data_IF_424794886592
#
_entry.id   IF_424794886592
#
_cell.length_a   1.000
_cell.length_b   1.000
_cell.length_c   1.000
_cell.angle_alpha   90.00
_cell.angle_beta   90.00
_cell.angle_gamma   90.00
#
_symmetry.space_group_name_H-M   'P 1'
#
loop_
_entity.id
_entity.type
_entity.pdbx_description
1 polymer ?
#
# COMPACT_ATOMS: atom_id res chain seq x y z
N UNK A 1 -4.96 4.52 -3.41
CA UNK A 1 -3.81 3.52 -4.07
C UNK A 1 -3.13 2.51 -2.92
N UNK A 2 -3.44 1.46 -3.04
CA UNK A 2 -2.94 0.48 -2.37
C UNK A 2 -1.43 -0.11 -3.00
N UNK A 3 -0.81 -0.16 -2.26
CA UNK A 3 0.59 -0.58 -2.45
C UNK A 3 0.98 -1.98 -2.58
N UNK A 4 1.22 -2.62 -4.26
CA UNK A 4 1.88 -3.63 -4.52
C UNK A 4 3.15 -3.44 -4.84
N UNK A 5 3.92 -4.42 -3.99
CA UNK A 5 5.69 -4.85 -3.96
C UNK A 5 5.75 -5.77 -5.13
N UNK A 6 5.23 -6.43 -5.41
CA UNK A 6 5.34 -7.66 -6.24
C UNK A 6 3.80 -7.73 -7.32
N UNK A 7 3.99 -6.91 -8.62
CA UNK A 7 2.89 -6.90 -9.34
C UNK A 7 2.83 -8.36 -10.13
N UNK A 8 3.55 -9.24 -10.25
CA UNK A 8 3.93 -10.45 -11.02
C UNK A 8 2.99 -11.36 -10.28
N UNK A 9 3.05 -11.57 -8.78
CA UNK A 9 2.55 -12.24 -7.76
C UNK A 9 1.18 -11.66 -7.58
N UNK A 10 0.99 -10.47 -7.81
CA UNK A 10 -0.29 -9.77 -7.54
C UNK A 10 -1.33 -10.09 -8.85
N UNK A 11 -0.71 -9.96 -9.79
CA UNK A 11 -1.64 -10.01 -11.10
C UNK A 11 -1.68 -11.65 -11.16
N UNK A 12 -1.02 -12.58 -11.18
CA UNK A 12 -1.31 -14.20 -11.28
C UNK A 12 -2.22 -14.36 -10.73
N UNK A 13 -2.35 -13.71 -9.24
CA UNK A 13 -3.35 -14.12 -8.33
C UNK A 13 -4.92 -13.71 -8.81
N UNK A 14 -5.35 -12.65 -8.95
CA UNK A 14 -5.74 -11.51 -9.67
C UNK A 14 -6.75 -12.51 -10.79
N UNK A 15 -5.62 -13.06 -11.87
CA UNK A 15 -6.09 -14.06 -12.67
C UNK A 15 -6.76 -15.45 -12.08
N UNK A 16 -5.84 -15.99 -11.77
CA UNK A 16 -6.59 -17.19 -10.79
C UNK A 16 -7.53 -17.29 -9.91
N UNK A 17 -7.58 -16.02 -9.34
CA UNK A 17 -8.96 -15.93 -8.18
C UNK A 17 -10.17 -15.27 -9.14
N UNK A 18 -10.11 -14.54 -10.02
CA UNK A 18 -10.73 -13.39 -10.87
C UNK A 18 -11.10 -12.52 -9.57
N UNK A 19 -10.57 -11.92 -8.94
CA UNK A 19 -10.17 -11.11 -7.66
C UNK A 19 -10.38 -9.83 -8.58
N UNK A 20 -10.96 -8.56 -8.75
CA UNK A 20 -10.79 -7.31 -9.22
C UNK A 20 -10.18 -6.24 -7.89
N UNK A 21 -10.70 -6.52 -7.00
CA UNK A 21 -10.49 -6.12 -5.42
C UNK A 21 -11.26 -4.29 -5.48
N UNK A 22 -11.25 -3.25 -4.71
CA UNK A 22 -11.61 -2.31 -4.84
C UNK A 22 -11.21 -1.08 -6.09
N UNK A 23 -10.48 -1.17 -6.40
CA UNK A 23 -9.31 -0.65 -7.24
C UNK A 23 -9.15 -1.81 -8.49
N UNK A 24 -10.34 -1.86 -9.75
CA UNK A 24 -10.03 -2.46 -11.21
C UNK A 24 -9.24 -1.76 -11.70
N UNK A 25 -9.01 -0.72 -11.85
CA UNK A 25 -7.66 0.21 -12.90
C UNK A 25 -6.42 -0.10 -12.24
N UNK A 26 -6.25 -0.37 -10.96
CA UNK A 26 -4.79 -0.76 -10.93
C UNK A 26 -4.48 -2.32 -10.61
N UNK A 27 -5.56 -3.12 -10.51
CA UNK A 27 -5.06 -4.88 -11.28
C UNK A 27 -5.09 -4.70 -12.03
N UNK A 28 -6.25 -4.47 -13.19
CA UNK A 28 -5.85 -4.59 -14.94
C UNK A 28 -4.96 -3.76 -15.34
N UNK A 29 -4.16 -2.81 -14.18
CA UNK A 29 -2.41 -2.45 -15.00
C UNK A 29 -1.36 -3.21 -14.37
N UNK A 30 -1.89 -3.91 -13.05
CA UNK A 30 -0.82 -4.92 -12.82
C UNK A 30 -0.79 -6.60 -13.72
N UNK A 31 -2.25 -6.67 -14.36
CA UNK A 31 -2.28 -7.81 -15.49
C UNK A 31 -1.77 -7.47 -17.00
N UNK A 32 -2.06 -6.24 -17.07
CA UNK A 32 -1.50 -5.58 -18.46
C UNK A 32 0.41 -5.49 -18.66
N UNK A 33 0.91 -5.53 -17.45
CA UNK A 33 2.28 -5.11 -17.15
C UNK A 33 2.51 -6.94 -17.05
N UNK A 34 2.33 -7.61 -16.52
CA UNK A 34 2.27 -9.04 -16.19
C UNK A 34 2.41 -9.57 -17.60
N UNK A 35 1.08 -9.27 -18.73
CA UNK A 35 0.62 -9.72 -19.94
C UNK A 35 1.83 -9.48 -21.05
N UNK A 36 2.50 -8.32 -20.95
CA UNK A 36 3.36 -7.90 -21.52
C UNK A 36 4.62 -8.40 -21.55
N UNK A 37 5.01 -8.70 -19.87
CA UNK A 37 6.22 -9.45 -19.66
C UNK A 37 6.53 -10.25 -19.83
N UNK A 38 5.13 -11.32 -20.09
CA UNK A 38 4.75 -12.84 -20.56
C UNK A 38 5.12 -12.70 -22.44
N UNK A 39 5.44 -11.70 -22.97
CA UNK A 39 5.11 -11.45 -24.24
C UNK A 39 3.81 -11.08 -25.26
N UNK A 40 2.71 -11.04 -24.74
CA UNK A 40 1.47 -10.64 -25.58
C UNK A 40 1.75 -9.24 -25.69
N UNK A 41 1.06 -9.09 -27.04
CA UNK A 41 1.18 -8.19 -28.14
C UNK A 41 -0.20 -7.06 -27.08
N UNK A 42 -0.06 -6.07 -27.78
CA UNK A 42 -1.68 -4.82 -26.94
C UNK A 42 -2.82 -5.15 -27.14
N UNK A 43 -3.17 -6.08 -28.61
CA UNK A 43 -4.45 -7.01 -29.07
C UNK A 43 -4.62 -7.75 -27.70
N UNK A 44 -3.63 -8.43 -27.61
CA UNK A 44 -3.82 -9.54 -27.07
C UNK A 44 -4.25 -9.04 -25.69
N UNK A 45 -3.58 -8.48 -25.14
CA UNK A 45 -3.66 -7.41 -23.75
C UNK A 45 -4.92 -7.07 -24.06
N UNK A 46 -5.26 -6.46 -24.27
CA UNK A 46 -6.46 -5.76 -24.57
C UNK A 46 -8.06 -6.82 -24.57
N UNK A 47 -7.68 -7.47 -25.52
CA UNK A 47 -8.55 -8.47 -24.96
C UNK A 47 -8.81 -9.10 -23.83
N UNK A 48 -7.34 -9.60 -23.34
CA UNK A 48 -7.57 -10.33 -22.13
C UNK A 48 -8.43 -9.78 -21.27
N UNK A 49 -7.89 -8.36 -20.78
CA UNK A 49 -8.60 -7.57 -19.99
C UNK A 49 -10.27 -7.35 -20.42
N UNK A 50 -10.53 -7.60 -21.30
CA UNK A 50 -11.96 -7.41 -21.59
C UNK A 50 -12.37 -8.30 -20.92
N UNK A 51 -11.74 -9.87 -21.45
CA UNK A 51 -12.78 -10.80 -20.72
C UNK A 51 -12.45 -11.22 -19.47
N UNK A 52 -11.55 -11.04 -18.96
CA UNK A 52 -11.16 -10.66 -17.65
C UNK A 52 -12.41 -10.03 -16.62
N UNK A 53 -12.69 -8.94 -17.02
CA UNK A 53 -13.96 -7.81 -16.37
C UNK A 53 -15.16 -8.28 -17.16
N UNK A 54 -15.46 -9.12 -18.00
CA UNK A 54 -16.73 -9.77 -18.34
C UNK A 54 -16.63 -10.90 -17.16
N UNK A 55 -16.03 -11.84 -17.32
CA UNK A 55 -16.22 -12.68 -16.13
C UNK A 55 -16.02 -12.55 -14.86
N UNK A 56 -15.55 -11.47 -14.75
CA UNK A 56 -15.60 -11.10 -13.05
C UNK A 56 -15.75 -9.81 -12.13
N UNK A 57 -16.40 -9.05 -13.35
CA UNK A 57 -17.17 -7.74 -12.70
C UNK A 57 -18.26 -7.30 -13.38
N UNK A 58 -19.45 -7.45 -12.23
CA UNK A 58 -20.33 -7.58 -12.34
C UNK A 58 -21.44 -6.47 -13.17
N UNK A 59 -21.19 -5.16 -13.03
CA UNK A 59 -20.77 -3.97 -13.46
C UNK A 59 -20.37 -3.24 -14.87
N UNK A 60 -19.94 -4.63 -15.92
CA UNK A 60 -19.06 -4.58 -16.71
C UNK A 60 -19.70 -3.90 -17.95
N UNK A 61 -19.31 -2.70 -18.44
CA UNK A 61 -19.34 -2.40 -19.62
C UNK A 61 -18.71 -2.31 -20.81
N UNK A 62 -18.62 -2.71 -21.61
CA UNK A 62 -17.23 -2.61 -22.96
C UNK A 62 -16.90 -1.44 -23.14
N UNK A 63 -17.66 -0.41 -23.39
CA UNK A 63 -18.04 1.29 -23.91
C UNK A 63 -17.17 1.92 -22.90
N UNK A 64 -17.77 1.74 -22.05
CA UNK A 64 -17.72 2.58 -20.64
C UNK A 64 -15.68 2.31 -20.29
N UNK A 65 -15.49 0.72 -20.58
CA UNK A 65 -14.07 0.27 -19.76
C UNK A 65 -12.88 0.60 -21.18
N UNK A 66 -13.30 0.49 -22.46
CA UNK A 66 -12.48 0.44 -23.26
C UNK A 66 -11.12 1.68 -23.43
N UNK A 67 -12.03 2.91 -23.36
CA UNK A 67 -10.38 3.74 -23.52
C UNK A 67 -10.12 3.74 -21.79
N UNK A 68 -10.04 3.01 -20.99
CA UNK A 68 -9.46 2.89 -19.85
C UNK A 68 -8.23 1.84 -20.27
N UNK A 69 -8.52 0.52 -20.81
CA UNK A 69 -8.05 -0.63 -21.47
C UNK A 69 -7.09 -0.87 -22.32
N UNK A 70 -7.55 0.36 -23.26
CA UNK A 70 -6.39 0.84 -24.45
C UNK A 70 -5.28 1.14 -23.54
N UNK A 71 -5.90 2.22 -22.77
CA UNK A 71 -4.28 3.15 -22.62
C UNK A 71 -3.52 2.45 -21.42
N UNK A 72 -4.43 1.36 -20.81
CA UNK A 72 -3.72 0.38 -19.68
C UNK A 72 -2.30 -0.22 -20.59
N UNK A 73 -3.47 -0.89 -21.32
CA UNK A 73 -2.33 -1.79 -22.53
C UNK A 73 -1.60 -0.85 -23.44
N UNK A 74 -1.67 0.65 -24.10
CA UNK A 74 -0.30 1.16 -24.24
C UNK A 74 0.81 1.19 -23.62
N UNK A 75 0.72 1.46 -21.57
CA UNK A 75 1.53 1.73 -21.20
C UNK A 75 2.23 0.81 -20.42
N UNK A 76 1.69 -0.40 -21.06
CA UNK A 76 2.21 -2.01 -20.32
C UNK A 76 4.13 -1.90 -20.39
N UNK A 77 4.48 -1.63 -21.09
CA UNK A 77 5.81 -1.30 -21.20
C UNK A 77 6.46 -0.52 -20.80
N UNK A 78 5.87 0.53 -20.66
CA UNK A 78 6.45 2.08 -20.23
C UNK A 78 7.26 2.34 -18.64
N UNK A 79 6.95 0.76 -17.72
CA UNK A 79 7.83 0.94 -16.82
C UNK A 79 7.56 -0.67 -16.33
N UNK A 80 8.75 -1.20 -15.57
CA UNK A 80 9.51 -2.52 -15.68
C UNK A 80 7.92 -3.08 -15.16
N UNK A 81 7.92 -4.66 -15.21
CA UNK A 81 7.11 -5.05 -14.01
C UNK A 81 7.63 -5.05 -12.17
N UNK A 82 7.26 -4.39 -11.48
CA UNK A 82 7.96 -4.95 -10.00
C UNK A 82 7.99 -6.41 -9.61
N UNK A 83 8.70 -6.31 -9.24
CA UNK A 83 8.85 -7.80 -8.23
C UNK A 83 9.72 -7.69 -7.32
N UNK A 84 9.73 -6.76 -6.52
CA UNK A 84 9.96 -6.29 -4.91
C UNK A 84 9.25 -7.40 -4.10
N UNK A 85 9.59 -8.04 -3.47
CA UNK A 85 9.06 -8.71 -2.36
C UNK A 85 9.19 -8.07 -0.80
N UNK A 86 9.81 -7.37 -0.70
CA UNK A 86 10.14 -6.45 0.73
C UNK A 86 11.38 -5.27 0.35
N UNK A 87 10.66 -4.27 1.50
CA UNK A 87 11.49 -2.86 1.33
C UNK A 87 12.44 -2.66 2.27
N UNK A 88 13.67 -3.11 2.29
CA UNK A 88 14.79 -2.91 3.49
C UNK A 88 14.88 -1.64 4.09
N UNK A 89 14.59 -1.83 5.40
CA UNK A 89 15.53 -0.51 6.26
C UNK A 89 16.96 -0.84 7.08
N UNK A 90 17.56 -0.12 6.84
CA UNK A 90 18.92 -0.35 7.82
C UNK A 90 19.21 0.43 8.62
N UNK A 91 19.63 -0.18 9.36
CA UNK A 91 20.71 0.32 10.86
C UNK A 91 20.70 1.57 11.37
N UNK A 92 21.57 2.21 10.05
CA UNK A 92 21.71 3.58 10.34
C UNK A 92 20.70 4.61 10.19
N UNK A 93 19.02 4.04 9.19
CA UNK A 93 18.25 4.99 8.80
C UNK A 93 17.44 4.35 10.21
N UNK A 94 16.89 3.22 11.10
CA UNK A 94 16.44 2.74 12.28
C UNK A 94 16.93 3.88 13.26
N UNK A 95 17.83 4.25 13.55
CA UNK A 95 18.83 4.57 14.87
C UNK A 95 18.46 6.10 14.47
N UNK A 96 18.78 6.82 13.29
CA UNK A 96 18.24 8.29 12.85
C UNK A 96 16.61 8.10 13.70
N UNK A 97 15.90 7.45 13.09
CA UNK A 97 14.24 7.62 13.92
C UNK A 97 13.94 7.77 14.92
N UNK A 98 14.76 6.12 16.00
CA UNK A 98 14.78 6.30 17.17
C UNK A 98 15.13 7.72 17.67
N UNK A 99 16.29 8.06 17.35
CA UNK A 99 17.37 9.70 17.92
C UNK A 99 15.78 10.67 17.79
N UNK A 100 14.70 10.52 17.55
CA UNK A 100 13.29 11.39 17.49
C UNK A 100 13.02 11.81 19.34
N UNK A 101 13.27 10.44 19.25
CA UNK A 101 12.79 10.27 21.52
C UNK A 101 11.07 9.96 21.77
N UNK A 102 10.41 10.01 19.96
CA UNK A 102 8.71 10.73 20.36
C UNK A 102 8.09 9.53 19.57
N UNK A 103 7.40 8.29 20.13
CA UNK A 103 6.86 7.57 19.55
C UNK A 103 5.97 7.71 18.35
N UNK A 104 5.03 9.01 18.18
CA UNK A 104 4.37 9.43 16.94
C UNK A 104 5.56 9.90 15.84
N UNK A 105 6.65 10.56 16.26
CA UNK A 105 7.53 11.22 14.63
C UNK A 105 8.03 10.10 14.61
N UNK A 106 8.38 9.17 15.38
CA UNK A 106 9.29 7.79 14.81
C UNK A 106 8.75 6.90 14.10
N UNK A 107 7.05 6.48 14.52
CA UNK A 107 6.11 6.29 13.14
C UNK A 107 5.97 6.90 12.18
N UNK A 108 5.76 8.18 11.96
CA UNK A 108 5.92 8.78 10.91
C UNK A 108 6.79 9.04 10.37
N UNK A 109 7.98 9.09 10.80
CA UNK A 109 9.35 9.13 9.92
C UNK A 109 9.94 7.91 9.21
N UNK A 110 9.34 6.39 9.97
CA UNK A 110 9.59 5.10 9.61
C UNK A 110 8.51 5.08 8.53
N UNK A 111 7.49 5.49 8.40
CA UNK A 111 5.91 5.49 7.30
C UNK A 111 6.46 5.91 6.14
N UNK A 112 6.97 7.02 6.51
CA UNK A 112 8.03 8.44 4.82
C UNK A 112 8.87 7.71 4.51
N UNK A 113 9.59 6.81 5.04
CA UNK A 113 10.77 6.67 4.79
C UNK A 113 10.55 4.87 4.29
N UNK A 114 9.97 4.21 4.33
CA UNK A 114 9.63 3.19 3.70
C UNK A 114 8.61 3.23 2.46
N UNK A 115 8.06 4.52 2.89
CA UNK A 115 7.39 5.06 1.02
C UNK A 115 8.31 5.89 0.06
N UNK A 116 8.91 6.47 0.85
CA UNK A 116 10.15 6.70 -0.24
C UNK A 116 10.97 5.74 -0.79
N UNK A 117 11.54 4.60 -0.22
CA UNK A 117 12.24 3.41 -0.26
C UNK A 117 11.15 2.74 -1.81
N UNK A 118 9.87 2.43 -1.28
CA UNK A 118 9.29 1.89 -2.52
C UNK A 118 9.04 2.57 -3.72
N UNK A 119 8.98 4.00 -3.51
CA UNK A 119 9.00 4.87 -4.82
C UNK A 119 10.22 5.21 -5.45
N UNK A 120 11.31 4.65 -4.82
CA UNK A 120 12.65 4.38 -5.62
C UNK A 120 12.74 3.18 -5.92
N UNK A 121 11.87 2.04 -5.73
CA UNK A 121 12.01 0.64 -6.52
C UNK A 121 11.33 0.93 -7.68
N UNK A 122 10.37 1.80 -7.98
CA UNK A 122 9.64 2.23 -9.20
C UNK A 122 10.16 3.14 -10.41
N UNK A 123 11.05 3.96 -9.67
CA UNK A 123 11.79 4.96 -10.30
C UNK A 123 12.93 5.23 -9.41
N UNK A 124 13.75 5.05 -9.73
CA UNK A 124 15.62 5.48 -8.97
C UNK A 124 15.79 6.58 -9.08
N UNK A 125 15.29 7.67 -10.11
CA UNK A 125 15.51 9.06 -10.05
C UNK A 125 14.64 9.76 -9.70
N UNK A 126 13.42 8.90 -8.46
CA UNK A 126 12.68 10.03 -7.75
C UNK A 126 12.97 10.86 -6.67
N UNK A 127 14.49 9.97 -6.38
CA UNK A 127 14.98 11.15 -5.49
C UNK A 127 14.21 10.83 -3.33
N UNK A 128 13.05 10.01 -3.43
CA UNK A 128 13.07 10.12 -2.20
C UNK A 128 11.71 10.91 -2.09
N UNK A 129 11.39 11.36 -2.92
CA UNK A 129 10.08 11.81 -2.90
C UNK A 129 8.62 11.02 -2.73
N UNK A 130 7.79 11.26 -1.40
CA UNK A 130 6.60 10.47 -1.41
C UNK A 130 5.18 11.69 -1.44
N UNK A 131 4.50 11.15 -2.71
CA UNK A 131 3.05 11.79 -3.46
C UNK A 131 2.31 11.52 -2.27
N UNK A 132 1.84 10.54 -1.55
CA UNK A 132 1.00 10.82 -0.84
C UNK A 132 -0.09 11.99 0.32
N UNK A 133 -1.24 11.77 0.15
CA UNK A 133 -2.05 13.13 0.90
C UNK A 133 -1.17 12.43 2.62
N UNK A 134 -1.13 13.66 3.42
CA UNK A 134 -0.71 13.57 4.75
C UNK A 134 -1.64 12.78 5.64
N UNK A 135 -3.18 12.52 5.06
CA UNK A 135 -4.04 11.97 5.91
C UNK A 135 -3.47 10.53 5.72
N UNK A 136 -2.99 9.95 4.41
CA UNK A 136 -3.22 9.11 4.05
C UNK A 136 -1.21 8.40 4.85
N UNK A 137 -0.78 9.16 5.23
CA UNK A 137 0.87 9.03 5.62
C UNK A 137 0.45 8.94 7.41
N UNK A 138 -0.83 9.93 7.82
CA UNK A 138 -0.54 9.88 9.44
C UNK A 138 -1.39 8.43 9.59
N UNK A 139 -2.52 8.03 8.81
CA UNK A 139 -3.31 6.69 9.05
C UNK A 139 -2.25 5.79 8.94
N UNK A 140 -1.63 5.71 8.28
CA UNK A 140 -0.42 4.51 7.59
C UNK A 140 0.56 4.40 8.79
N UNK A 141 1.15 5.58 9.37
CA UNK A 141 1.78 5.74 10.55
C UNK A 141 0.68 5.53 12.00
N UNK A 142 -0.04 5.50 11.66
CA UNK A 142 -1.06 5.10 13.29
C UNK A 142 -0.87 6.25 14.15
N UNK A 143 -0.62 7.10 13.53
CA UNK A 143 -0.99 8.61 14.18
C UNK A 143 -2.13 9.50 14.17
N UNK A 144 -3.12 9.47 15.39
CA UNK A 144 -3.90 10.32 15.54
C UNK A 144 -4.07 11.33 15.54
N UNK A 145 -4.08 12.60 14.80
CA UNK A 145 -3.70 13.82 15.04
C UNK A 145 -4.52 14.96 14.19
N UNK A 146 -5.11 16.13 14.45
CA UNK A 146 -5.77 16.91 13.67
C UNK A 146 -4.44 17.94 12.57
N UNK A 147 -5.39 18.17 11.81
CA UNK A 147 -4.75 18.93 10.78
C UNK A 147 -3.45 19.88 10.91
N UNK A 148 -3.60 21.01 12.28
CA UNK A 148 -2.75 21.68 12.83
C UNK A 148 -1.30 21.04 13.49
N UNK A 149 -1.83 19.63 14.06
CA UNK A 149 -0.78 19.22 15.22
C UNK A 149 -0.23 17.96 13.73
N UNK A 150 -0.67 17.78 12.27
CA UNK A 150 -0.16 16.86 11.60
C UNK A 150 0.74 17.75 10.65
N UNK A 151 0.90 19.45 10.56
CA UNK A 151 1.66 20.28 10.22
C UNK A 151 2.86 20.69 10.82
N UNK A 152 2.59 20.55 12.70
CA UNK A 152 3.62 20.73 13.32
C UNK A 152 4.37 19.00 13.35
N UNK A 153 3.95 18.27 13.28
CA UNK A 153 4.91 17.16 13.09
C UNK A 153 5.79 17.30 12.19
N UNK A 154 5.45 17.49 11.00
CA UNK A 154 6.26 17.57 9.62
C UNK A 154 7.19 18.66 9.74
N UNK A 155 6.53 19.95 10.36
CA UNK A 155 7.85 20.66 10.36
C UNK A 155 8.81 20.86 11.33
N UNK A 156 8.66 20.06 12.73
CA UNK A 156 9.37 19.20 13.38
C UNK A 156 10.44 18.30 12.93
N UNK A 157 10.10 17.21 11.45
CA UNK A 157 11.15 16.86 10.70
C UNK A 157 11.80 17.50 9.70
N UNK A 158 11.52 18.17 9.64
CA UNK A 158 12.07 19.25 8.40
C UNK A 158 12.96 20.11 9.54
N UNK A 159 12.93 20.34 10.39
CA UNK A 159 13.72 21.40 11.04
C UNK A 159 14.70 20.36 11.58
N UNK A 160 14.42 19.45 11.47
CA UNK A 160 15.72 17.81 11.71
C UNK A 160 16.38 17.45 11.20
N UNK A 161 16.12 18.30 9.83
CA UNK A 161 16.51 17.84 8.41
C UNK A 161 16.02 16.69 8.04
N UNK A 162 15.24 16.01 8.32
CA UNK A 162 15.05 14.61 7.96
C UNK A 162 14.06 14.54 6.41
N UNK A 163 13.19 15.71 6.86
CA UNK A 163 12.27 16.09 5.14
C UNK A 163 13.02 16.97 4.80
N UNK A 164 11.98 17.26 3.56
CA UNK A 164 11.79 18.55 3.14
C UNK A 164 10.71 18.52 2.29
N UNK A 165 9.84 20.02 2.33
CA UNK A 165 8.52 20.10 1.40
C UNK A 165 9.02 20.40 -0.01
N UNK A 166 7.86 20.27 -1.12
CA UNK A 166 8.35 20.49 -2.39
C UNK A 166 7.90 21.92 -2.48
N UNK A 167 8.11 22.55 -3.28
CA UNK A 167 8.27 24.10 -3.50
C UNK A 167 6.74 24.23 -4.17
N UNK A 168 6.00 23.67 -4.33
CA UNK A 168 4.63 23.49 -5.31
C UNK A 168 3.73 23.58 -4.10
N UNK A 169 2.79 24.47 -3.89
CA UNK A 169 1.78 25.35 -2.89
C UNK A 169 0.99 24.20 -3.08
N UNK A 170 0.33 23.79 -4.08
CA UNK A 170 -1.05 22.88 -4.12
C UNK A 170 -0.56 21.56 -3.98
N UNK A 171 0.88 21.37 -3.64
CA UNK A 171 0.39 19.11 -3.87
C UNK A 171 2.26 19.46 -2.83
N UNK A 172 2.23 19.44 -1.50
CA UNK A 172 3.08 19.37 -0.43
C UNK A 172 3.57 17.92 -0.78
N UNK A 173 4.42 17.75 -1.14
CA UNK A 173 5.04 16.30 -1.63
C UNK A 173 6.31 16.43 -0.32
N UNK A 174 6.58 15.09 -0.09
CA UNK A 174 7.54 15.22 0.94
C UNK A 174 8.87 14.20 0.82
N UNK A 175 10.02 14.80 0.42
CA UNK A 175 11.03 14.21 0.44
C UNK A 175 12.08 13.81 1.55
N UNK A 176 11.91 12.48 1.07
CA UNK A 176 12.53 11.86 2.83
C UNK A 176 14.41 11.99 2.71
N UNK A 177 15.24 12.60 3.42
CA UNK A 177 16.66 13.22 3.15
C UNK A 177 17.93 11.95 4.34
N UNK A 178 17.20 11.15 4.65
CA UNK A 178 17.60 10.11 5.46
C UNK A 178 17.95 8.92 5.35
N UNK A 179 17.58 8.53 3.81
CA UNK A 179 18.25 7.39 3.38
C UNK A 179 19.46 6.87 3.08
N UNK A 180 19.64 5.81 3.79
CA UNK A 180 21.37 5.02 3.58
C UNK A 180 21.10 3.79 2.82
N UNK A 181 21.33 3.55 2.05
CA UNK A 181 21.20 2.10 1.49
C UNK A 181 22.47 1.41 1.71
N UNK A 182 23.59 2.48 1.90
CA UNK A 182 24.88 1.41 2.33
C UNK A 182 24.88 0.77 3.72
N UNK A 183 24.29 0.98 4.83
CA UNK A 183 24.19 0.38 5.76
C UNK A 183 23.49 -0.96 5.65
N UNK A 184 24.30 -2.07 7.11
CA UNK A 184 23.62 -2.57 7.06
C UNK A 184 22.12 -2.78 7.52
N UNK A 185 21.57 -4.02 6.86
CA UNK A 185 19.78 -4.25 7.23
C UNK A 185 19.53 -4.45 8.58
N UNK A 186 18.38 -3.78 8.93
CA UNK A 186 18.18 -3.92 9.85
C UNK A 186 16.77 -4.33 10.17
N UNK A 187 15.73 -4.13 9.38
CA UNK A 187 14.11 -4.85 8.96
C UNK A 187 13.97 -5.01 7.75
N UNK A 188 12.63 -5.52 7.38
CA UNK A 188 12.54 -5.97 5.98
C UNK A 188 11.08 -5.85 6.29
N UNK A 189 10.35 -5.05 5.23
CA UNK A 189 8.69 -4.53 5.47
C UNK A 189 8.42 -5.12 4.21
N UNK A 190 6.61 -6.33 4.33
CA UNK A 190 6.62 -6.66 2.76
C UNK A 190 4.76 -6.19 2.95
N UNK A 191 4.46 -5.58 3.86
CA UNK A 191 2.92 -5.05 3.99
C UNK A 191 2.94 -3.68 4.40
N UNK A 192 2.53 -2.90 3.31
CA UNK A 192 1.87 -1.39 3.71
C UNK A 192 1.10 -1.13 4.09
N UNK A 193 0.09 -2.10 4.68
CA UNK A 193 -0.90 -1.61 5.47
C UNK A 193 -0.58 -0.65 6.49
N UNK A 194 -0.01 -1.04 7.47
CA UNK A 194 0.14 -0.51 8.07
C UNK A 194 1.62 -0.61 9.08
N UNK A 195 2.96 0.58 8.21
CA UNK A 195 3.82 0.42 8.44
C UNK A 195 4.49 1.16 10.47
N UNK A 196 3.12 1.98 10.36
CA UNK A 196 3.41 2.24 12.37
C UNK A 196 3.56 1.33 12.72
N UNK A 197 2.20 -0.02 12.65
CA UNK A 197 2.28 -0.88 13.64
C UNK A 197 3.32 -1.80 13.22
N UNK A 198 4.31 -2.04 12.28
CA UNK A 198 5.31 -2.68 11.77
C UNK A 198 6.50 -2.34 12.67
N UNK A 199 6.34 -1.17 12.64
CA UNK A 199 7.47 -0.32 13.51
C UNK A 199 7.43 -0.30 15.21
N UNK A 200 6.45 -0.17 15.44
CA UNK A 200 5.85 -0.67 17.14
C UNK A 200 6.50 -1.90 17.44
N UNK A 201 5.79 -2.70 16.32
CA UNK A 201 6.50 -4.45 16.97
C UNK A 201 7.82 -4.66 16.91
N UNK A 202 8.49 -3.64 16.27
CA UNK A 202 10.36 -3.91 16.26
C UNK A 202 10.40 -3.20 17.66
N UNK A 203 10.16 -2.15 18.18
CA UNK A 203 9.90 -1.82 19.97
C UNK A 203 9.23 -2.42 21.12
N UNK A 204 9.12 -3.82 20.16
CA UNK A 204 8.58 -4.50 21.52
C UNK A 204 6.82 -4.59 21.71
N UNK A 205 6.18 -3.76 20.80
CA UNK A 205 5.41 -3.35 21.66
C UNK A 205 4.41 -4.97 21.31
N UNK A 206 3.09 -5.18 21.93
CA UNK A 206 2.55 -6.06 21.30
C UNK A 206 1.36 -5.65 19.98
N UNK A 207 1.86 -6.56 18.88
CA UNK A 207 0.86 -6.13 17.41
C UNK A 207 0.58 -7.59 16.98
N UNK A 208 -0.62 -7.87 16.49
CA UNK A 208 -0.80 -9.45 15.99
C UNK A 208 -1.15 -9.24 14.57
N UNK A 209 -1.21 -10.39 13.71
CA UNK A 209 -1.91 -10.64 12.48
C UNK A 209 -3.32 -10.99 12.48
N UNK A 210 -4.41 -9.80 11.92
CA UNK A 210 -5.34 -10.01 11.22
C UNK A 210 -5.58 -11.93 11.31
N UNK A 211 -6.07 -12.87 11.69
CA UNK A 211 -6.27 -14.11 11.14
C UNK A 211 -7.31 -14.33 9.48
N UNK A 212 -8.20 -13.47 9.47
CA UNK A 212 -8.45 -13.33 8.10
C UNK A 212 -7.44 -12.92 6.76
N UNK A 213 -7.31 -11.83 6.82
CA UNK A 213 -6.53 -10.58 6.15
C UNK A 213 -5.01 -10.83 6.28
N UNK A 214 -3.97 -11.13 7.25
CA UNK A 214 -2.76 -10.79 7.45
C UNK A 214 -2.68 -9.74 8.17
N UNK A 215 -3.55 -8.34 7.75
CA UNK A 215 -3.05 -7.42 8.24
C UNK A 215 -2.70 -6.96 10.06
N UNK A 216 -1.57 -6.58 9.98
CA UNK A 216 -1.16 -6.26 11.52
C UNK A 216 -2.46 -5.17 12.00
N UNK A 217 -2.27 -5.72 13.18
CA UNK A 217 -3.76 -4.45 14.63
C UNK A 217 -2.97 -4.79 16.12
N UNK A 218 -2.98 -3.90 16.53
CA UNK A 218 -2.74 -3.22 17.74
C UNK A 218 -3.98 -4.07 18.86
N UNK A 219 -3.85 -5.08 19.63
CA UNK A 219 -5.18 -6.00 19.59
C UNK A 219 -5.94 -4.48 21.48
N UNK A 220 -7.08 -4.74 21.26
CA UNK A 220 -7.79 -3.75 22.47
C UNK A 220 -8.18 -4.85 23.81
N UNK A 221 -8.31 -6.35 23.04
CA UNK A 221 -8.53 -7.41 24.34
C UNK A 221 -7.47 -8.28 23.87
N UNK A 222 -7.44 -9.08 24.63
CA UNK A 222 -6.13 -10.66 25.08
C UNK A 222 -7.08 -11.50 23.45
N UNK A 223 -8.34 -11.49 23.50
CA UNK A 223 -8.74 -12.73 22.30
C UNK A 223 -9.17 -11.70 21.12
N UNK A 224 -8.83 -10.78 21.28
CA UNK A 224 -8.50 -10.22 19.49
C UNK A 224 -8.06 -10.92 18.46
N UNK A 225 -8.47 -11.56 17.52
CA UNK A 225 -7.91 -12.20 16.61
C UNK A 225 -8.31 -11.27 14.96
N UNK A 226 -9.33 -10.75 14.72
CA UNK A 226 -9.67 -10.05 13.64
C UNK A 226 -9.48 -8.86 13.68
N UNK A 227 -8.72 -7.57 12.59
CA UNK A 227 -9.10 -6.27 12.15
C UNK A 227 -10.85 -6.27 12.33
N UNK A 228 -11.11 -4.91 12.60
CA UNK A 228 -12.21 -4.27 12.46
C UNK A 228 -13.21 -4.48 11.44
N UNK A 229 -12.36 -4.38 10.06
CA UNK A 229 -13.55 -4.59 8.63
C UNK A 229 -13.70 -6.10 8.46
N UNK A 230 -12.64 -6.98 8.93
CA UNK A 230 -12.58 -8.15 9.08
C UNK A 230 -14.00 -9.47 9.76
N UNK A 231 -14.07 -8.19 10.42
CA UNK A 231 -14.77 -8.84 11.68
C UNK A 231 -16.18 -8.23 11.60
N UNK A 232 -16.29 -7.11 11.44
CA UNK A 232 -17.38 -6.43 10.11
C UNK A 232 -18.27 -7.44 9.38
N UNK A 233 -17.42 -8.06 8.30
CA UNK A 233 -17.58 -8.31 7.31
C UNK A 233 -17.97 -10.00 7.80
N UNK A 234 -17.69 -10.66 8.73
CA UNK A 234 -18.18 -11.99 9.40
C UNK A 234 -19.28 -11.74 10.18
N UNK A 235 -19.51 -10.50 10.63
CA UNK A 235 -21.14 -10.48 11.49
C UNK A 235 -21.73 -10.38 10.24
N UNK A 236 -21.45 -9.47 8.94
CA UNK A 236 -22.86 -9.39 8.49
C UNK A 236 -22.99 -10.73 7.62
N UNK A 237 -21.70 -11.55 7.55
CA UNK A 237 -22.34 -12.93 6.77
C UNK A 237 -22.88 -14.04 7.62
N UNK A 238 -22.62 -13.43 9.24
CA UNK A 238 -23.42 -14.43 10.04
C UNK A 238 -24.83 -14.09 10.00
N UNK A 239 -25.18 -12.38 10.03
CA UNK A 239 -26.79 -11.91 9.96
C UNK A 239 -27.35 -12.47 8.68
N UNK A 240 -26.76 -12.41 7.23
CA UNK A 240 -27.43 -12.73 6.41
C UNK A 240 -27.64 -13.97 6.47
N UNK A 241 -26.89 -15.18 6.73
CA UNK A 241 -27.01 -16.60 7.26
C UNK A 241 -28.63 -17.01 8.14
N UNK A 242 -28.32 -16.20 9.13
CA UNK A 242 -29.46 -15.93 10.44
C UNK A 242 -30.97 -15.74 9.52
N UNK A 243 -30.67 -14.69 8.83
CA UNK A 243 -32.07 -14.64 8.17
C UNK A 243 -32.72 -14.93 6.72
N UNK A 244 -31.59 -16.02 6.00
CA UNK A 244 -31.80 -16.75 4.86
C UNK A 244 -32.57 -18.32 6.27
N UNK A 245 -31.95 -18.61 6.81
CA UNK A 245 -32.27 -20.12 7.78
C UNK A 245 -33.98 -19.64 8.04
N UNK A 246 -34.19 -18.52 8.56
CA UNK A 246 -35.07 -18.23 9.37
C UNK A 246 -36.43 -17.56 8.38
N UNK A 247 -36.42 -17.79 6.99
CA UNK A 247 -36.94 -17.51 5.72
C UNK A 247 -37.70 -18.36 5.26
N UNK A 248 -36.94 -19.97 5.42
CA UNK A 248 -37.14 -20.75 5.07
C UNK A 248 -37.46 -21.47 3.57
N UNK A 249 -36.30 -20.27 2.97
CA UNK A 249 -35.50 -21.12 1.69
C UNK A 249 -34.42 -21.55 1.77
#
# INVERSE_FOLDING_TARGET
MEIILNERTFAQRAIATGSIGKKPAQTLGCIAKYLCHEGYEKPQIEGTLHQFMQEHYADYNAVEWDGLISRLSARADARPLLQADTVTVTQSELSTIKALGSSPLERLSFTLLCLAKYALLFNPANGGWVTQKWSVLFRMAHVQAGKEKQASMLHRLREKELIEFSRSVDNLHIRVLFLRPDSEPACKLDDFREPGLYYLSLQGERVIHCACCGKLLRPKTNNQKYCPGCRAEMNLKKTLARYHSAAGF
#
